data_IF_136245139641
#
_entry.id   IF_136245139641
#
_cell.length_a   1.000
_cell.length_b   1.000
_cell.length_c   1.000
_cell.angle_alpha   90.00
_cell.angle_beta   90.00
_cell.angle_gamma   90.00
#
_symmetry.space_group_name_H-M   'P 1'
#
loop_
_entity.id
_entity.type
_entity.pdbx_description
1 polymer ?
#
# COMPACT_ATOMS: atom_id res chain seq x y z
N UNK A 1 56.04 22.92 3.09
CA UNK A 1 54.97 21.55 2.80
C UNK A 1 53.64 21.50 3.47
N UNK A 2 53.44 22.29 4.01
CA UNK A 2 52.32 21.89 4.77
C UNK A 2 51.09 22.44 3.95
N UNK A 3 51.29 23.30 3.14
CA UNK A 3 49.72 23.70 2.31
C UNK A 3 49.28 22.85 1.65
N UNK A 4 50.09 22.38 0.86
CA UNK A 4 49.55 21.10 -0.19
C UNK A 4 48.71 19.97 0.12
N UNK A 5 49.05 19.37 1.66
CA UNK A 5 48.23 18.27 2.19
C UNK A 5 46.62 18.78 2.59
N UNK A 6 46.94 20.14 3.52
CA UNK A 6 45.52 20.58 3.42
C UNK A 6 44.26 21.06 2.17
N UNK A 7 44.88 20.90 1.24
CA UNK A 7 44.00 20.91 0.05
C UNK A 7 43.29 19.91 -0.25
N UNK A 8 44.42 18.92 -0.58
CA UNK A 8 43.86 17.72 -0.63
C UNK A 8 42.98 16.69 0.37
N UNK A 9 43.65 17.01 1.24
CA UNK A 9 42.44 16.47 2.67
C UNK A 9 41.40 17.54 2.74
N UNK A 10 40.71 18.71 2.37
CA UNK A 10 40.08 19.62 1.96
C UNK A 10 39.45 18.97 0.90
N UNK A 11 39.40 19.16 -0.07
CA UNK A 11 39.22 18.28 -1.30
C UNK A 11 38.49 16.47 -1.11
N UNK A 12 39.01 15.97 -0.22
CA UNK A 12 38.67 14.87 -0.09
C UNK A 12 37.58 14.86 0.50
N UNK A 13 37.51 16.07 1.56
CA UNK A 13 36.12 15.94 2.79
C UNK A 13 34.92 16.68 1.73
N UNK A 14 35.41 17.22 0.84
CA UNK A 14 34.10 17.69 -0.10
C UNK A 14 33.57 16.67 -0.95
N UNK A 15 34.55 15.64 -1.47
CA UNK A 15 34.20 14.71 -2.68
C UNK A 15 33.17 13.88 -1.70
N UNK A 16 33.37 13.36 -0.64
CA UNK A 16 33.10 12.11 0.59
C UNK A 16 31.57 12.41 0.98
N UNK A 17 31.32 14.13 1.50
CA UNK A 17 29.94 14.49 1.67
C UNK A 17 29.13 14.56 0.60
N UNK A 18 29.39 15.19 -0.67
CA UNK A 18 28.41 14.36 -1.66
C UNK A 18 27.89 13.31 -2.20
N UNK A 19 28.77 11.96 -2.01
CA UNK A 19 28.41 10.58 -2.20
C UNK A 19 27.56 9.97 -0.86
N UNK A 20 27.34 10.69 0.01
CA UNK A 20 25.72 10.21 0.81
C UNK A 20 24.45 10.20 1.26
N UNK A 21 24.02 10.60 -0.05
CA UNK A 21 22.40 11.35 -0.08
C UNK A 21 22.03 10.43 -1.09
N UNK A 22 22.05 9.38 -1.74
CA UNK A 22 20.81 8.38 -1.98
C UNK A 22 20.10 7.30 -1.16
N UNK A 23 19.10 7.80 -0.58
CA UNK A 23 18.60 7.25 0.36
C UNK A 23 17.16 6.52 -0.55
N UNK A 24 17.75 5.25 -0.72
CA UNK A 24 17.04 4.38 -2.09
C UNK A 24 15.53 3.84 -0.71
N UNK A 25 14.87 4.56 -1.45
CA UNK A 25 12.86 4.55 -0.61
C UNK A 25 12.75 3.19 -0.39
N UNK A 26 13.11 2.29 0.15
CA UNK A 26 12.43 0.29 0.38
C UNK A 26 10.39 0.76 0.27
N UNK A 27 10.50 -0.02 -0.80
CA UNK A 27 8.75 -0.54 -0.61
C UNK A 27 8.14 -0.86 0.34
N UNK A 28 7.29 -0.06 0.75
CA UNK A 28 6.26 -0.62 2.19
C UNK A 28 5.22 -1.01 2.17
N UNK A 29 5.08 -2.35 2.90
CA UNK A 29 3.57 -2.74 2.87
C UNK A 29 2.35 -2.20 3.55
N UNK A 30 1.14 -1.68 3.58
CA UNK A 30 0.58 -0.83 4.36
C UNK A 30 -0.49 -1.75 4.55
N UNK A 31 -1.13 -1.81 5.76
CA UNK A 31 -1.80 -2.72 6.68
C UNK A 31 -3.07 -2.24 6.49
N UNK A 32 -4.23 -2.80 6.51
CA UNK A 32 -5.82 -2.73 6.44
C UNK A 32 -6.57 -3.34 6.97
N UNK A 33 -6.77 -3.29 7.97
CA UNK A 33 -8.05 -4.39 8.84
C UNK A 33 -9.39 -4.52 8.16
N UNK A 34 -9.71 -5.35 8.28
CA UNK A 34 -11.34 -5.60 7.49
C UNK A 34 -12.09 -6.13 8.69
N UNK A 35 -13.32 -5.83 9.39
CA UNK A 35 -14.14 -6.14 10.19
C UNK A 35 -13.37 -6.09 11.48
N UNK A 36 -12.60 -5.20 11.81
CA UNK A 36 -12.52 -5.09 13.46
C UNK A 36 -13.26 -4.29 14.36
N UNK A 37 -14.11 -3.58 13.78
CA UNK A 37 -15.11 -2.68 14.28
C UNK A 37 -16.64 -2.87 13.93
N UNK A 38 -16.58 -4.18 13.22
CA UNK A 38 -17.81 -4.64 12.98
C UNK A 38 -17.94 -4.33 10.99
N UNK A 39 -18.85 -3.48 10.22
CA UNK A 39 -18.64 -3.18 9.24
C UNK A 39 -17.79 -2.38 8.50
N UNK A 40 -16.15 -2.41 8.43
CA UNK A 40 -15.76 -1.34 8.98
C UNK A 40 -13.82 -1.66 7.86
N UNK A 41 -13.55 -0.68 7.75
CA UNK A 41 -12.23 -0.69 7.20
C UNK A 41 -11.31 0.23 8.26
N UNK A 42 -10.29 -0.39 8.54
CA UNK A 42 -9.37 0.27 9.39
C UNK A 42 -7.53 0.11 8.93
N UNK A 43 -6.83 1.02 9.12
CA UNK A 43 -7.52 2.45 8.32
C UNK A 43 -8.69 2.57 6.81
N UNK A 44 -9.25 3.41 7.01
CA UNK A 44 -10.01 3.84 6.23
C UNK A 44 -9.65 4.15 4.86
N UNK A 45 -8.53 5.09 4.83
CA UNK A 45 -7.54 5.55 3.67
C UNK A 45 -6.36 5.63 4.57
N UNK A 46 -5.24 5.08 3.08
CA UNK A 46 -3.84 5.10 2.90
C UNK A 46 -3.47 5.47 1.76
N UNK A 47 -2.44 6.45 1.95
CA UNK A 47 -1.65 7.15 1.10
C UNK A 47 -0.32 6.68 1.01
N UNK A 48 -0.30 5.73 -0.75
CA UNK A 48 1.06 4.52 -1.14
C UNK A 48 1.43 5.00 -1.99
N UNK A 49 2.38 4.47 -2.51
CA UNK A 49 3.82 5.22 -3.86
C UNK A 49 3.75 4.02 -4.95
N UNK A 50 3.95 4.39 -5.96
CA UNK A 50 4.24 3.21 -7.29
C UNK A 50 5.46 2.35 -6.37
N UNK A 51 4.67 0.60 -6.24
CA UNK A 51 5.89 0.13 -5.72
C UNK A 51 4.72 -0.90 -4.76
N UNK A 52 4.28 0.18 -3.75
CA UNK A 52 3.58 -0.16 -2.37
C UNK A 52 2.85 -1.16 -2.30
N UNK A 53 2.37 -2.19 -1.33
CA UNK A 53 1.93 -3.04 -1.03
C UNK A 53 0.36 -2.78 -0.38
N UNK A 54 -0.62 -3.12 -0.21
CA UNK A 54 -1.58 -3.35 0.39
C UNK A 54 -2.06 -4.32 0.94
N UNK A 55 -2.09 -4.79 2.31
CA UNK A 55 -2.39 -5.61 2.79
C UNK A 55 -3.36 -5.62 3.49
N UNK A 56 -4.90 -6.36 3.25
CA UNK A 56 -5.80 -6.40 3.75
C UNK A 56 -5.81 -7.77 4.48
N UNK A 57 -6.42 -7.65 6.11
CA UNK A 57 -6.43 -8.77 6.83
C UNK A 57 -7.80 -9.01 7.69
N UNK A 58 -8.98 -10.09 7.21
CA UNK A 58 -9.66 -10.20 7.87
C UNK A 58 -9.67 -10.09 9.57
N UNK A 59 -10.19 -9.57 9.92
CA UNK A 59 -9.68 -10.16 11.90
C UNK A 59 -11.30 -10.24 12.17
N UNK A 60 -12.22 -10.20 12.01
CA UNK A 60 -13.47 -10.85 12.39
C UNK A 60 -14.54 -10.70 11.45
N UNK A 61 -15.72 -11.86 11.48
CA UNK A 61 -16.67 -12.13 10.49
C UNK A 61 -16.67 -12.48 9.33
N UNK A 62 -17.38 -12.29 7.89
CA UNK A 62 -17.44 -12.53 6.95
C UNK A 62 -17.06 -11.61 5.93
N UNK A 63 -15.95 -11.06 5.21
CA UNK A 63 -15.77 -9.91 4.63
C UNK A 63 -15.06 -10.13 3.19
N UNK A 64 -15.65 -9.40 2.37
CA UNK A 64 -14.73 -9.36 0.89
C UNK A 64 -13.95 -8.22 1.05
N UNK A 65 -12.98 -7.53 -0.16
CA UNK A 65 -12.62 -6.54 -0.59
C UNK A 65 -12.15 -6.77 -1.73
N UNK A 66 -13.19 -5.90 -2.16
CA UNK A 66 -13.32 -5.47 -3.82
C UNK A 66 -12.81 -4.19 -4.15
N UNK A 67 -12.10 -3.65 -5.13
CA UNK A 67 -11.66 -2.81 -5.66
C UNK A 67 -11.96 -1.93 -6.46
N UNK A 68 -12.50 -0.73 -6.49
CA UNK A 68 -13.32 0.39 -7.42
C UNK A 68 -12.46 1.60 -7.89
N UNK A 69 -12.97 1.82 -9.20
CA UNK A 69 -12.52 2.99 -9.68
C UNK A 69 -13.53 4.26 -9.08
N UNK A 70 -13.83 4.18 -7.99
CA UNK A 70 -14.47 5.15 -7.67
C UNK A 70 -14.17 4.93 -6.03
N UNK A 71 -13.94 6.17 -5.41
CA UNK A 71 -14.20 5.96 -3.82
C UNK A 71 -15.46 6.14 -3.30
N UNK A 72 -16.06 5.12 -2.20
CA UNK A 72 -17.43 5.38 -2.18
C UNK A 72 -18.53 4.76 -2.72
N UNK A 73 -18.27 4.23 -3.63
CA UNK A 73 -18.94 3.06 -4.71
C UNK A 73 -19.00 2.12 -4.53
N UNK A 74 -19.51 0.77 -4.74
CA UNK A 74 -19.91 -0.63 -4.78
C UNK A 74 -19.47 -0.77 -6.17
N UNK A 75 -19.32 -0.32 -6.75
CA UNK A 75 -19.21 -0.97 -8.02
C UNK A 75 -17.82 -1.45 -8.35
N UNK A 76 -17.23 -2.80 -9.00
CA UNK A 76 -15.85 -2.93 -9.36
C UNK A 76 -15.47 -3.04 -10.15
N UNK A 77 -13.68 -2.52 -10.53
CA UNK A 77 -12.70 -1.88 -10.83
C UNK A 77 -12.61 -2.20 -11.87
N UNK A 78 -13.04 -1.62 -13.30
CA UNK A 78 -13.00 -1.96 -15.05
C UNK A 78 -12.08 -2.29 -15.66
N UNK A 79 -10.94 -1.37 -14.85
CA UNK A 79 -9.68 -1.11 -14.84
C UNK A 79 -8.55 -1.72 -14.29
N UNK A 80 -8.64 -2.47 -13.38
CA UNK A 80 -7.50 -3.54 -12.48
C UNK A 80 -8.11 -4.99 -13.46
N UNK A 81 -7.03 -5.65 -13.55
CA UNK A 81 -7.50 -6.69 -14.32
C UNK A 81 -7.84 -7.87 -12.72
N UNK A 82 -7.54 -7.87 -11.68
CA UNK A 82 -7.53 -8.51 -11.11
C UNK A 82 -8.24 -7.24 -9.63
N UNK A 83 -9.79 -7.14 -9.28
CA UNK A 83 -10.23 -5.88 -8.35
C UNK A 83 -10.59 -7.03 -6.96
N UNK A 84 -10.42 -8.23 -7.19
CA UNK A 84 -11.31 -8.99 -5.81
C UNK A 84 -9.91 -9.69 -5.43
N UNK A 85 -10.33 -9.02 -3.85
CA UNK A 85 -8.57 -9.59 -3.51
C UNK A 85 -9.07 -10.03 -2.52
N UNK A 86 -10.22 -9.98 -1.59
CA UNK A 86 -10.43 -11.20 -0.70
C UNK A 86 -11.89 -11.54 -1.15
N UNK A 87 -12.31 -12.69 -0.87
CA UNK A 87 -13.59 -13.16 -1.50
C UNK A 87 -14.44 -13.28 0.09
N UNK A 88 -15.85 -13.33 -0.45
CA UNK A 88 -16.90 -12.85 1.12
C UNK A 88 -16.83 -13.97 1.78
N UNK A 89 -16.81 -15.27 1.44
CA UNK A 89 -16.18 -16.14 2.49
C UNK A 89 -15.29 -16.07 3.57
N UNK A 90 -14.15 -15.50 3.23
CA UNK A 90 -12.99 -15.23 3.97
C UNK A 90 -13.31 -15.33 5.36
N UNK A 91 -12.85 -16.40 6.11
CA UNK A 91 -12.68 -15.82 7.42
C UNK A 91 -11.50 -14.86 8.29
N UNK A 92 -11.91 -15.03 9.34
CA UNK A 92 -10.54 -14.21 10.55
C UNK A 92 -9.05 -15.05 10.19
N UNK A 93 -8.08 -14.16 10.09
CA UNK A 93 -7.22 -14.30 9.62
C UNK A 93 -6.74 -14.30 8.18
N UNK A 94 -7.79 -14.34 7.03
CA UNK A 94 -7.74 -14.23 5.42
C UNK A 94 -7.04 -13.16 5.61
N UNK A 95 -5.58 -13.02 4.78
CA UNK A 95 -5.12 -12.17 3.91
C UNK A 95 -4.92 -12.35 2.56
N UNK A 96 -5.13 -10.96 2.14
CA UNK A 96 -5.27 -10.38 0.63
C UNK A 96 -3.76 -8.98 0.44
N UNK A 97 -3.46 -9.36 -0.63
CA UNK A 97 -2.64 -8.52 -1.09
C UNK A 97 -2.85 -8.03 -2.24
N UNK A 98 -2.66 -5.96 -2.86
CA UNK A 98 -3.05 -5.43 -3.87
C UNK A 98 -1.65 -4.41 -3.68
N UNK A 99 -1.06 -4.83 -4.90
CA UNK A 99 0.37 -3.97 -5.55
C UNK A 99 -0.02 -2.78 -5.97
N UNK A 100 0.71 -1.41 -5.83
CA UNK A 100 0.50 -0.62 -6.34
C UNK A 100 1.30 -0.35 -7.78
N UNK A 101 0.35 -0.21 -8.95
CA UNK A 101 1.94 -0.53 -9.79
C UNK A 101 1.89 0.85 -10.95
N UNK A 102 2.54 1.32 -11.70
CA UNK A 102 2.30 2.32 -12.52
C UNK A 102 0.95 2.96 -12.98
N UNK A 103 0.11 1.57 -13.43
CA UNK A 103 -0.89 2.08 -13.79
C UNK A 103 -2.30 1.92 -12.88
N UNK A 104 -1.73 1.76 -11.80
CA UNK A 104 -2.88 2.02 -10.74
C UNK A 104 -3.51 3.18 -10.60
N UNK A 105 -4.77 3.37 -10.89
CA UNK A 105 -5.40 5.11 -10.53
C UNK A 105 -4.83 5.53 -9.33
N UNK A 106 -4.25 6.99 -9.28
CA UNK A 106 -4.51 7.79 -8.15
C UNK A 106 -4.93 7.87 -7.42
N UNK A 107 -5.99 7.44 -7.11
CA UNK A 107 -7.03 7.08 -6.00
C UNK A 107 -7.96 6.21 -6.72
N UNK A 108 -8.11 4.84 -5.86
CA UNK A 108 -8.90 3.85 -6.21
C UNK A 108 -9.58 3.72 -4.53
N UNK A 109 -10.82 3.60 -4.56
CA UNK A 109 -11.94 2.78 -3.55
C UNK A 109 -11.29 1.60 -3.17
N UNK A 110 -12.25 1.09 -2.47
CA UNK A 110 -12.22 -0.32 -2.31
C UNK A 110 -13.94 -0.49 -1.29
N UNK A 111 -14.34 -1.75 -1.00
CA UNK A 111 -15.49 -2.19 -0.45
C UNK A 111 -15.55 -3.50 -0.22
N UNK A 112 -16.63 -4.02 0.60
CA UNK A 112 -16.94 -5.24 1.15
C UNK A 112 -18.43 -5.54 0.38
N UNK A 113 -18.46 -6.51 -0.80
CA UNK A 113 -19.93 -6.69 -0.92
C UNK A 113 -20.71 -7.09 -0.24
N UNK A 114 -22.16 -7.17 -0.25
CA UNK A 114 -22.77 -7.99 1.03
C UNK A 114 -23.50 -8.56 -0.41
N UNK A 115 -22.95 -9.52 -0.91
CA UNK A 115 -23.97 -10.69 -1.52
C UNK A 115 -24.34 -11.52 -0.70
N UNK A 116 -25.35 -11.03 0.42
CA UNK A 116 -25.84 -11.83 1.31
C UNK A 116 -25.51 -13.37 1.63
N UNK A 117 -24.96 -13.77 2.58
CA UNK A 117 -25.33 -14.99 3.13
C UNK A 117 -26.28 -15.10 3.86
N UNK A 118 -27.46 -15.71 2.72
CA UNK A 118 -28.63 -16.01 3.00
C UNK A 118 -28.32 -16.54 4.46
N UNK A 119 -29.14 -16.07 5.68
CA UNK A 119 -29.99 -16.81 6.97
C UNK A 119 -30.92 -17.46 6.51
#
# INVERSE_FOLDING_TARGET
MAQLSVKFLALFLVTLTLATIISARAFRTHKIEVGSNGNSFSPEKVTVRVGDRVRFTVTNGFHSVILSDEPGTCNKSTKLNNSEIIKQTAVAGTEGTFVINKDTPSVLGFFCDKKVMKS
#
